data_IF_722322514915
#
_entry.id   IF_722322514915
#
_cell.length_a   1.000
_cell.length_b   1.000
_cell.length_c   1.000
_cell.angle_alpha   90.00
_cell.angle_beta   90.00
_cell.angle_gamma   90.00
#
_symmetry.space_group_name_H-M   'P 1'
#
loop_
_entity.id
_entity.type
_entity.pdbx_description
1 polymer ?
#
# COMPACT_ATOMS: atom_id res chain seq x y z
N UNK A 1 -1.80 -16.56 7.76
CA UNK A 1 0.20 -17.00 7.57
C UNK A 1 0.46 -15.36 7.37
N UNK A 2 1.61 -15.37 8.29
CA UNK A 2 2.53 -13.41 7.41
C UNK A 2 2.93 -14.26 6.39
N UNK A 3 3.25 -13.27 5.33
CA UNK A 3 4.19 -13.25 4.35
C UNK A 3 5.44 -12.37 4.39
N UNK A 4 6.58 -12.67 3.83
CA UNK A 4 7.38 -11.53 4.00
C UNK A 4 7.04 -10.08 3.41
N UNK A 5 7.80 -9.62 4.92
CA UNK A 5 7.30 -8.22 4.83
C UNK A 5 8.53 -7.18 3.29
N UNK A 6 9.75 -7.95 3.13
CA UNK A 6 10.58 -7.29 2.02
C UNK A 6 10.64 -8.54 1.10
N UNK A 7 10.40 -8.03 -0.27
CA UNK A 7 9.84 -9.01 -1.41
C UNK A 7 11.58 -8.68 -1.92
N UNK A 8 12.56 -10.03 -1.48
CA UNK A 8 14.23 -10.08 -2.01
C UNK A 8 14.04 -10.44 -3.16
N UNK A 9 15.21 -10.75 -4.03
CA UNK A 9 15.51 -11.32 -5.21
C UNK A 9 15.45 -9.58 -6.23
N UNK A 10 15.51 -10.32 -7.62
CA UNK A 10 14.97 -9.60 -8.99
C UNK A 10 13.40 -10.01 -9.12
N UNK A 11 13.18 -8.70 -9.50
CA UNK A 11 11.27 -8.04 -9.86
C UNK A 11 11.00 -7.94 -11.21
N UNK A 12 10.46 -7.67 -12.25
CA UNK A 12 9.89 -6.94 -13.04
C UNK A 12 8.85 -6.49 -12.49
N UNK A 13 8.46 -5.06 -12.54
CA UNK A 13 7.29 -4.70 -11.65
C UNK A 13 6.83 -3.33 -12.39
N UNK A 14 5.57 -2.92 -12.24
CA UNK A 14 5.08 -1.84 -12.56
C UNK A 14 6.10 -0.88 -10.86
N UNK A 15 6.35 0.73 -11.51
CA UNK A 15 6.38 1.36 -10.49
C UNK A 15 5.45 1.66 -9.29
N UNK A 16 3.81 1.78 -9.91
CA UNK A 16 3.10 1.55 -8.92
C UNK A 16 3.90 0.98 -7.34
N UNK A 17 3.44 -0.28 -7.84
CA UNK A 17 3.45 -1.82 -7.57
C UNK A 17 5.11 -1.34 -6.72
N UNK A 18 6.40 -1.22 -7.30
CA UNK A 18 7.76 -0.99 -6.73
C UNK A 18 7.21 0.10 -5.33
N UNK A 19 6.70 1.03 -5.31
CA UNK A 19 6.27 2.34 -4.24
C UNK A 19 5.36 1.69 -3.40
N UNK A 20 4.61 0.82 -3.39
CA UNK A 20 3.65 0.10 -2.07
C UNK A 20 4.75 -0.90 -1.69
N UNK A 21 5.50 -1.52 -2.19
CA UNK A 21 6.05 -2.67 -1.69
C UNK A 21 7.36 -1.87 -1.11
N UNK A 22 8.17 -0.84 -1.50
CA UNK A 22 8.80 0.16 -0.80
C UNK A 22 8.36 0.64 0.45
N UNK A 23 7.06 1.13 0.49
CA UNK A 23 6.42 1.86 2.10
C UNK A 23 6.23 0.23 3.09
N UNK A 24 5.72 -0.54 2.52
CA UNK A 24 5.98 -1.93 3.48
C UNK A 24 7.32 -2.22 3.94
N UNK A 25 8.37 -2.59 2.79
CA UNK A 25 9.77 -2.87 3.33
C UNK A 25 9.97 -1.51 4.22
N UNK A 26 9.31 -0.20 4.35
CA UNK A 26 10.07 0.59 5.27
C UNK A 26 8.91 1.03 6.74
N UNK A 27 8.29 -0.42 6.79
CA UNK A 27 7.67 -0.71 8.06
C UNK A 27 5.87 -0.07 8.20
N UNK A 28 5.12 0.52 6.68
CA UNK A 28 3.72 1.10 6.63
C UNK A 28 3.09 -0.30 7.10
N UNK A 29 2.53 0.11 7.74
CA UNK A 29 1.19 -0.74 7.97
C UNK A 29 -0.53 -0.28 7.86
N UNK A 30 -0.68 0.85 7.85
CA UNK A 30 -1.41 1.27 7.64
C UNK A 30 -1.81 2.46 6.28
N UNK A 31 -2.61 1.79 5.31
CA UNK A 31 -3.00 2.99 4.41
C UNK A 31 -4.40 3.63 4.25
N UNK A 32 -4.67 4.98 4.35
CA UNK A 32 -5.78 5.38 4.27
C UNK A 32 -5.52 6.09 2.86
N UNK A 33 -6.71 6.25 2.06
CA UNK A 33 -6.31 6.65 0.56
C UNK A 33 -7.21 6.61 -0.08
N UNK A 34 -7.67 7.33 -0.92
CA UNK A 34 -8.50 7.17 -2.17
C UNK A 34 -8.33 7.53 -3.37
N UNK A 35 -9.03 6.67 -4.71
CA UNK A 35 -8.18 6.50 -5.77
C UNK A 35 -8.31 7.41 -6.70
N UNK A 36 -7.00 7.22 -7.58
CA UNK A 36 -7.44 8.49 -8.51
C UNK A 36 -5.73 7.60 -9.48
N UNK A 37 -6.47 8.04 -11.00
CA UNK A 37 -5.34 7.79 -11.70
C UNK A 37 -4.49 8.76 -11.79
N UNK A 38 -2.79 8.40 -12.09
CA UNK A 38 -2.66 7.09 -12.39
C UNK A 38 -2.34 6.27 -11.24
N UNK A 39 -2.49 6.96 -9.59
CA UNK A 39 -1.90 6.10 -8.73
C UNK A 39 -2.42 4.88 -8.44
N UNK A 40 -3.92 4.57 -8.67
CA UNK A 40 -4.80 3.94 -8.39
C UNK A 40 -3.77 2.05 -8.07
N UNK A 41 -3.12 1.81 -8.76
CA UNK A 41 -2.32 0.47 -8.70
C UNK A 41 -0.98 0.40 -7.39
N UNK A 42 -1.07 1.58 -6.72
CA UNK A 42 -0.76 1.70 -5.78
C UNK A 42 -1.61 1.29 -4.45
N UNK A 43 -2.90 1.61 -4.36
CA UNK A 43 -3.67 1.30 -3.69
C UNK A 43 -4.29 0.12 -3.37
N UNK A 44 -4.43 -0.42 -5.00
CA UNK A 44 -4.51 -2.11 -4.78
C UNK A 44 -3.72 -3.17 -4.67
N UNK A 45 -2.36 -2.43 -5.08
CA UNK A 45 -1.19 -3.47 -4.17
C UNK A 45 -1.47 -3.19 -2.68
N UNK A 46 -1.53 -2.28 -2.10
CA UNK A 46 -1.47 -2.17 -0.51
C UNK A 46 -2.65 -2.91 -0.04
N UNK A 47 -3.73 -2.78 -0.69
CA UNK A 47 -4.89 -3.46 -0.61
C UNK A 47 -5.07 -4.76 -0.17
N UNK A 48 -4.32 -5.47 -1.36
CA UNK A 48 -3.77 -6.99 -1.04
C UNK A 48 -2.67 -7.72 -0.06
N UNK A 49 -1.48 -6.35 0.14
CA UNK A 49 -0.42 -6.92 0.66
C UNK A 49 -0.81 -6.40 2.14
N UNK A 50 -0.94 -5.59 2.62
CA UNK A 50 -1.08 -4.97 3.95
C UNK A 50 -2.07 -6.22 4.83
N UNK A 51 -3.04 -6.90 4.46
CA UNK A 51 -3.40 -7.73 5.57
C UNK A 51 -2.22 -8.91 5.73
N UNK A 52 -1.56 -9.37 4.53
CA UNK A 52 -0.35 -10.39 4.56
C UNK A 52 0.60 -9.80 6.10
N UNK A 53 0.83 -8.78 5.44
CA UNK A 53 2.22 -8.31 6.93
C UNK A 53 1.43 -7.67 7.90
N UNK A 54 0.16 -7.61 8.56
CA UNK A 54 -0.35 -7.57 9.13
C UNK A 54 -0.99 -5.54 9.58
N UNK A 55 -0.63 -4.81 8.45
CA UNK A 55 -1.13 -3.99 8.19
C UNK A 55 -3.00 -4.04 8.12
N UNK A 56 -3.14 -2.49 7.81
CA UNK A 56 -4.80 -2.20 7.24
C UNK A 56 -4.79 -1.11 6.27
N UNK A 57 -5.19 -1.78 5.08
CA UNK A 57 -5.77 -0.18 4.23
C UNK A 57 -7.60 -0.46 4.08
N UNK A 58 -7.34 1.18 4.41
CA UNK A 58 -8.71 1.52 4.30
C UNK A 58 -9.28 2.69 3.09
N UNK A 59 -10.33 2.55 1.99
CA UNK A 59 -10.68 3.24 0.74
C UNK A 59 -11.31 4.48 1.60
N UNK A 60 -10.61 5.59 1.46
CA UNK A 60 -11.65 7.02 1.94
C UNK A 60 -12.51 7.73 1.40
N UNK A 61 -13.50 7.93 1.93
CA UNK A 61 -14.29 9.17 0.54
C UNK A 61 -14.18 10.07 -0.39
N UNK A 62 -12.44 11.09 0.05
CA UNK A 62 -11.70 11.56 -0.71
C UNK A 62 -10.47 11.65 -0.05
N UNK A 63 -9.45 12.07 -0.86
CA UNK A 63 -8.49 13.09 -0.74
C UNK A 63 -7.92 13.53 0.85
N UNK A 64 -8.76 14.36 1.31
CA UNK A 64 -9.35 15.20 2.67
C UNK A 64 -9.33 14.40 3.62
N UNK A 65 -10.29 13.41 3.60
CA UNK A 65 -10.64 11.76 4.95
C UNK A 65 -9.21 10.95 4.84
N UNK A 66 -8.73 10.88 3.16
CA UNK A 66 -7.25 10.34 3.08
C UNK A 66 -6.26 10.58 4.23
N UNK A 67 -5.70 11.94 4.14
CA UNK A 67 -4.61 12.46 5.17
C UNK A 67 -5.37 12.65 6.25
N UNK A 68 -6.71 12.94 6.36
CA UNK A 68 -6.76 13.37 8.27
C UNK A 68 -6.75 11.84 8.86
N UNK A 69 -7.04 10.61 7.88
CA UNK A 69 -7.18 9.43 8.50
C UNK A 69 -5.33 8.75 8.70
N UNK A 70 -4.23 9.35 8.78
CA UNK A 70 -3.03 9.18 8.33
C UNK A 70 -2.09 9.46 9.77
N UNK A 71 -3.05 10.76 10.67
CA UNK A 71 -2.50 11.34 11.68
C UNK A 71 -3.31 10.73 13.07
#
# INVERSE_FOLDING_TARGET
MTAPTVLTGRHFMNGDHACAEGAIAAGCRFFGGYPITPSTEIAERLARRLPEVGGVFIQMEDELASIASII
#
